data_IF_183596079917
#
_entry.id   IF_183596079917
#
_cell.length_a   1.000
_cell.length_b   1.000
_cell.length_c   1.000
_cell.angle_alpha   90.00
_cell.angle_beta   90.00
_cell.angle_gamma   90.00
#
_symmetry.space_group_name_H-M   'P 1'
#
loop_
_entity.id
_entity.type
_entity.pdbx_description
1 polymer ?
#
# COMPACT_ATOMS: atom_id res chain seq x y z
N UNK A 1 -13.90 -47.92 -9.57
CA UNK A 1 -13.09 -46.70 -9.64
C UNK A 1 -13.45 -46.24 -8.43
N UNK A 2 -12.62 -45.48 -7.27
CA UNK A 2 -12.83 -44.61 -6.42
C UNK A 2 -12.43 -43.32 -6.68
N UNK A 3 -13.26 -42.07 -6.51
CA UNK A 3 -12.85 -41.06 -6.36
C UNK A 3 -12.35 -40.09 -5.03
N UNK A 4 -11.19 -40.12 -5.27
CA UNK A 4 -10.51 -39.74 -4.00
C UNK A 4 -10.61 -38.37 -4.14
N UNK A 5 -11.79 -37.62 -3.13
CA UNK A 5 -11.74 -36.52 -2.96
C UNK A 5 -10.44 -35.92 -1.80
N UNK A 6 -9.99 -34.99 -2.44
CA UNK A 6 -8.85 -34.17 -1.56
C UNK A 6 -9.39 -33.03 -0.97
N UNK A 7 -9.67 -33.37 0.51
CA UNK A 7 -9.70 -32.39 1.78
C UNK A 7 -8.43 -31.65 1.51
N UNK A 8 -8.77 -30.41 1.34
CA UNK A 8 -8.67 -28.88 1.85
C UNK A 8 -8.51 -29.17 3.24
N UNK A 9 -7.25 -29.16 3.93
CA UNK A 9 -7.11 -29.29 4.90
C UNK A 9 -7.02 -27.30 5.20
N UNK A 10 -7.89 -27.20 6.06
CA UNK A 10 -7.82 -25.30 7.22
C UNK A 10 -6.64 -25.17 7.49
N UNK A 11 -5.34 -24.41 7.07
CA UNK A 11 -4.35 -24.14 8.08
C UNK A 11 -5.05 -23.05 8.59
N UNK A 12 -4.99 -23.41 10.01
CA UNK A 12 -5.11 -22.17 10.70
C UNK A 12 -3.58 -21.48 10.94
N UNK A 13 -3.36 -20.08 10.56
CA UNK A 13 -2.19 -19.52 10.41
C UNK A 13 -2.49 -18.73 12.03
N UNK A 14 -1.81 -18.92 13.30
CA UNK A 14 -1.78 -18.10 13.92
C UNK A 14 -0.04 -17.41 13.56
N UNK A 15 -0.68 -15.86 13.62
CA UNK A 15 0.77 -14.95 13.58
C UNK A 15 0.52 -14.39 15.35
N UNK A 16 1.50 -14.25 15.94
CA UNK A 16 1.84 -13.49 17.00
C UNK A 16 2.23 -12.31 16.66
N UNK A 17 1.10 -11.75 17.31
CA UNK A 17 1.43 -9.59 17.14
C UNK A 17 2.64 -9.80 18.10
N UNK A 18 3.54 -8.30 18.35
CA UNK A 18 4.48 -8.05 19.03
C UNK A 18 3.85 -7.66 20.27
N UNK A 19 3.75 -7.88 21.59
CA UNK A 19 3.32 -7.51 23.08
C UNK A 19 4.09 -6.43 23.12
N UNK A 20 2.79 -5.26 23.12
CA UNK A 20 3.13 -3.95 24.15
C UNK A 20 2.86 -4.91 25.39
N UNK A 21 3.75 -3.95 26.15
CA UNK A 21 4.25 -3.92 27.50
C UNK A 21 2.54 -3.51 28.14
N UNK A 22 2.24 -4.55 28.99
CA UNK A 22 1.00 -5.09 29.50
C UNK A 22 0.39 -6.13 29.41
N UNK A 23 0.46 -7.42 30.48
CA UNK A 23 0.13 -8.26 30.28
C UNK A 23 -0.66 -9.36 29.78
N UNK A 24 -1.32 -8.74 28.60
CA UNK A 24 -2.64 -10.10 28.25
C UNK A 24 -2.42 -10.54 26.56
N UNK A 25 -1.97 -11.70 26.58
CA UNK A 25 -1.83 -12.18 24.86
C UNK A 25 -3.27 -12.15 24.67
N UNK A 26 -2.63 -11.33 23.07
CA UNK A 26 -4.02 -10.88 21.90
C UNK A 26 -4.19 -11.78 21.22
N UNK A 27 -4.70 -12.97 21.65
CA UNK A 27 -4.62 -14.22 20.37
C UNK A 27 -5.39 -13.50 18.63
N UNK A 28 -4.99 -13.06 18.10
CA UNK A 28 -5.69 -12.79 16.92
C UNK A 28 -6.32 -14.22 15.92
N UNK A 29 -7.29 -14.34 15.76
CA UNK A 29 -7.84 -15.54 15.32
C UNK A 29 -7.96 -14.86 13.78
N UNK A 30 -7.06 -15.55 12.71
CA UNK A 30 -7.82 -15.30 11.32
C UNK A 30 -8.66 -15.64 10.68
N UNK A 31 -9.54 -15.48 10.11
CA UNK A 31 -10.73 -16.60 8.92
C UNK A 31 -9.86 -16.81 7.86
N UNK A 32 -9.76 -18.65 7.27
CA UNK A 32 -8.91 -18.87 6.50
C UNK A 32 -9.24 -17.86 4.99
N UNK A 33 -9.68 -17.10 5.00
CA UNK A 33 -10.63 -16.31 3.50
C UNK A 33 -10.19 -14.55 3.52
N UNK A 34 -9.20 -14.39 4.75
CA UNK A 34 -8.78 -13.08 4.64
C UNK A 34 -7.38 -12.80 3.44
N UNK A 35 -8.28 -12.53 2.49
CA UNK A 35 -7.00 -11.53 1.62
C UNK A 35 -6.52 -10.72 2.45
N UNK A 36 -4.83 -10.67 1.93
CA UNK A 36 -4.32 -9.28 2.35
C UNK A 36 -4.31 -8.42 1.70
N UNK A 37 -5.15 -6.89 2.30
CA UNK A 37 -5.38 -5.50 1.53
C UNK A 37 -4.34 -4.54 1.57
N UNK A 38 -3.83 -4.39 0.58
CA UNK A 38 -2.98 -3.15 0.21
C UNK A 38 -3.49 -1.72 -0.35
N UNK A 39 -3.02 -0.97 0.54
CA UNK A 39 -2.93 0.62 0.94
C UNK A 39 -2.49 1.01 -0.19
N UNK A 40 -2.71 1.96 -1.39
CA UNK A 40 -2.21 2.61 -2.15
C UNK A 40 -2.53 4.01 -1.71
N UNK A 41 -0.90 4.62 -1.88
CA UNK A 41 -1.13 6.19 -1.70
C UNK A 41 -0.49 6.87 -2.54
N UNK A 42 -1.25 7.89 -3.86
CA UNK A 42 -0.18 8.35 -4.74
C UNK A 42 -1.59 9.56 -5.15
N UNK A 43 -1.02 10.44 -5.57
CA UNK A 43 -2.06 11.84 -6.36
C UNK A 43 -2.67 10.91 -6.97
N UNK A 44 -3.98 11.78 -7.14
CA UNK A 44 -5.31 11.21 -8.05
C UNK A 44 -5.13 10.83 -9.36
N UNK A 45 -4.86 12.59 -10.23
CA UNK A 45 -4.36 12.71 -11.95
C UNK A 45 -3.74 12.60 -12.39
N UNK A 46 -2.09 13.34 -11.40
CA UNK A 46 -1.17 12.71 -12.07
C UNK A 46 -0.92 11.25 -12.30
N UNK A 47 -1.24 10.40 -10.99
CA UNK A 47 -0.57 9.22 -11.42
C UNK A 47 -1.62 8.09 -11.48
N UNK A 48 -2.83 8.63 -12.67
CA UNK A 48 -4.21 7.77 -12.79
C UNK A 48 -3.80 6.58 -13.67
N UNK A 49 -2.71 6.06 -14.43
CA UNK A 49 -2.45 5.47 -14.78
C UNK A 49 -1.51 4.58 -14.21
N UNK A 50 -0.84 4.63 -13.58
CA UNK A 50 0.18 3.96 -12.33
C UNK A 50 -0.71 3.29 -11.38
N UNK A 51 -2.13 4.32 -10.79
CA UNK A 51 -2.52 3.82 -9.93
C UNK A 51 -3.84 2.58 -10.67
N UNK A 52 -4.08 2.53 -11.46
CA UNK A 52 -4.93 1.62 -12.34
C UNK A 52 -3.77 -0.21 -12.75
N UNK A 53 -2.59 0.46 -12.96
CA UNK A 53 -1.73 -0.61 -13.00
C UNK A 53 -1.71 -1.47 -12.19
N UNK A 54 -1.02 -0.97 -10.46
CA UNK A 54 -0.75 -1.37 -9.36
C UNK A 54 -2.20 -1.87 -9.27
N UNK A 55 -3.14 -1.19 -8.75
CA UNK A 55 -4.44 -1.89 -9.06
C UNK A 55 -4.53 -3.28 -9.43
N UNK A 56 -4.82 -3.37 -11.20
CA UNK A 56 -4.44 -4.56 -11.68
C UNK A 56 -3.83 -5.46 -11.58
N UNK A 57 -2.44 -5.25 -10.89
CA UNK A 57 -1.49 -6.18 -10.47
C UNK A 57 -1.64 -6.84 -8.75
N UNK A 58 -2.12 -6.37 -8.19
CA UNK A 58 -2.90 -6.46 -6.79
C UNK A 58 -3.76 -7.41 -7.30
N UNK A 59 -5.13 -7.07 -7.83
CA UNK A 59 -5.60 -7.95 -8.05
C UNK A 59 -5.78 -9.17 -8.85
N UNK A 60 -4.81 -9.33 -9.82
CA UNK A 60 -3.95 -10.57 -9.76
C UNK A 60 -3.39 -11.44 -9.31
N UNK A 61 -2.95 -11.19 -8.22
CA UNK A 61 -2.31 -11.39 -7.02
C UNK A 61 -3.52 -12.37 -5.80
N UNK A 62 -4.52 -12.13 -6.07
CA UNK A 62 -5.42 -12.30 -5.58
C UNK A 62 -5.65 -11.48 -4.51
N UNK A 63 -4.60 -10.20 -4.19
CA UNK A 63 -4.86 -9.63 -2.85
C UNK A 63 -6.13 -8.62 -3.46
N UNK A 64 -6.57 -7.59 -1.90
CA UNK A 64 -7.40 -6.76 -2.18
C UNK A 64 -6.27 -5.09 -2.35
N UNK A 65 -6.79 -4.44 -3.48
CA UNK A 65 -6.64 -3.22 -3.58
C UNK A 65 -7.47 -2.39 -3.22
N UNK A 66 -6.90 -1.40 -1.91
CA UNK A 66 -7.74 -0.07 -1.00
C UNK A 66 -7.12 0.97 -1.59
N UNK A 67 -7.75 2.09 -2.05
CA UNK A 67 -7.63 3.22 -2.87
C UNK A 67 -9.00 4.19 -2.03
N UNK A 68 -7.61 5.34 -1.97
CA UNK A 68 -8.93 6.48 -1.30
C UNK A 68 -8.76 6.88 -2.64
N UNK A 69 -10.46 7.51 -3.11
CA UNK A 69 -10.91 7.60 -4.43
C UNK A 69 -11.69 9.35 -3.96
N UNK A 70 -11.65 9.98 -4.89
CA UNK A 70 -12.63 11.04 -4.30
C UNK A 70 -13.88 11.06 -4.78
N UNK A 71 -14.95 11.55 -3.83
CA UNK A 71 -16.43 11.26 -3.98
C UNK A 71 -17.12 12.15 -2.63
N UNK A 72 -18.26 12.01 -3.08
CA UNK A 72 -19.40 11.92 -1.80
C UNK A 72 -19.23 10.95 -1.05
N UNK A 73 -18.72 11.24 0.26
CA UNK A 73 -18.37 10.29 1.00
C UNK A 73 -18.99 11.33 2.83
N UNK A 74 -19.95 10.33 3.66
CA UNK A 74 -20.09 10.81 4.52
C UNK A 74 -19.23 10.95 5.86
N UNK A 75 -18.08 11.02 5.52
CA UNK A 75 -16.79 11.42 6.94
C UNK A 75 -15.63 12.14 6.01
N UNK A 76 -15.64 12.99 6.80
CA UNK A 76 -13.72 13.36 6.55
C UNK A 76 -13.16 12.85 5.46
N UNK A 77 -11.98 13.11 4.43
CA UNK A 77 -11.31 12.50 3.59
C UNK A 77 -10.19 12.06 4.65
N UNK A 78 -9.67 12.52 6.09
CA UNK A 78 -8.28 12.37 6.66
C UNK A 78 -8.66 11.16 7.76
N UNK A 79 -10.37 10.87 7.97
CA UNK A 79 -11.06 9.99 8.96
C UNK A 79 -11.26 8.21 8.01
N UNK A 80 -11.84 8.56 6.76
CA UNK A 80 -11.63 7.75 5.58
C UNK A 80 -10.62 6.94 5.35
N UNK A 81 -9.64 7.55 4.95
CA UNK A 81 -7.94 7.09 4.70
C UNK A 81 -7.66 6.59 5.60
N UNK A 82 -7.56 7.29 6.66
CA UNK A 82 -7.17 6.47 8.29
C UNK A 82 -7.84 5.24 8.37
N UNK A 83 -9.16 5.13 8.32
CA UNK A 83 -9.39 3.69 8.71
C UNK A 83 -9.59 2.87 7.48
N UNK A 84 -9.59 3.15 6.12
CA UNK A 84 -8.79 2.18 5.42
C UNK A 84 -7.44 1.89 5.37
N UNK A 85 -6.74 2.81 5.91
CA UNK A 85 -4.87 2.37 6.38
C UNK A 85 -5.36 1.65 7.13
N UNK A 86 -5.38 2.18 8.29
CA UNK A 86 -5.81 0.61 9.66
C UNK A 86 -6.43 -0.85 9.18
N UNK A 87 -7.08 -0.59 8.73
CA UNK A 87 -7.56 -1.94 8.11
C UNK A 87 -6.76 -2.81 6.97
N UNK A 88 -5.31 -1.97 6.35
CA UNK A 88 -4.49 -2.52 4.99
C UNK A 88 -3.71 -3.14 6.30
N UNK A 89 -3.30 -4.56 5.17
CA UNK A 89 -2.01 -5.09 5.84
C UNK A 89 -0.54 -4.56 5.25
N UNK A 90 -0.38 -3.87 4.10
CA UNK A 90 0.65 -3.24 3.59
C UNK A 90 0.17 -2.27 3.06
N UNK A 91 1.29 -1.28 3.04
CA UNK A 91 1.34 0.23 2.10
C UNK A 91 2.19 -0.28 1.06
N UNK A 92 1.23 0.79 -0.05
CA UNK A 92 2.72 1.10 -1.37
C UNK A 92 2.10 2.74 -1.43
N UNK A 93 2.90 3.19 -1.33
CA UNK A 93 3.62 4.80 -1.92
C UNK A 93 4.03 4.89 -3.34
N UNK A 94 3.35 5.22 -4.30
CA UNK A 94 3.92 5.68 -5.53
C UNK A 94 4.07 7.51 -5.65
N UNK A 95 4.93 7.93 -5.64
CA UNK A 95 5.20 9.13 -5.65
C UNK A 95 5.66 9.86 -6.99
N UNK A 96 5.60 11.07 -8.31
CA UNK A 96 5.82 11.46 -8.96
C UNK A 96 6.76 13.02 -8.89
N UNK A 97 6.02 14.73 -9.39
CA UNK A 97 6.39 15.61 -9.43
C UNK A 97 5.59 15.96 -8.01
N UNK A 98 3.97 15.86 -7.76
CA UNK A 98 3.39 16.69 -6.95
C UNK A 98 3.57 16.31 -5.60
N UNK A 99 3.59 17.16 -4.45
CA UNK A 99 3.61 16.80 -2.96
C UNK A 99 2.11 16.38 -2.77
N UNK A 100 1.01 17.05 -3.74
CA UNK A 100 -0.32 16.99 -3.10
C UNK A 100 -0.91 17.86 -2.73
N UNK A 101 -2.53 17.67 -2.27
CA UNK A 101 -3.30 18.67 -1.81
C UNK A 101 -3.38 18.66 0.07
N UNK A 102 -2.66 19.99 0.63
CA UNK A 102 -2.71 19.77 1.88
C UNK A 102 -3.55 20.88 2.65
N UNK A 103 -4.92 19.74 3.16
CA UNK A 103 -6.20 20.31 3.48
C UNK A 103 -6.22 21.52 4.40
N UNK A 104 -7.04 22.16 4.80
CA UNK A 104 -7.14 23.27 5.59
C UNK A 104 -7.14 22.66 7.15
N UNK A 105 -6.21 23.00 7.83
CA UNK A 105 -5.99 22.28 9.44
C UNK A 105 -4.64 21.75 9.63
N UNK A 106 -4.11 21.16 8.37
CA UNK A 106 -3.29 20.29 8.52
C UNK A 106 -2.10 20.95 7.77
N UNK A 107 -0.51 20.75 8.08
CA UNK A 107 0.89 20.66 7.89
C UNK A 107 1.11 20.02 6.80
N UNK A 108 1.05 18.88 6.52
CA UNK A 108 1.40 18.15 5.56
C UNK A 108 0.47 17.57 4.82
N UNK A 109 0.63 17.09 3.23
CA UNK A 109 -0.37 16.74 2.50
C UNK A 109 -0.78 15.05 2.97
N UNK A 110 -2.16 14.83 2.41
CA UNK A 110 -2.73 13.30 2.90
C UNK A 110 -1.66 12.40 2.41
N UNK A 111 -0.98 12.56 1.55
CA UNK A 111 0.32 11.55 1.21
C UNK A 111 1.11 11.67 2.23
N UNK A 112 1.90 12.28 3.01
CA UNK A 112 2.80 12.39 3.60
C UNK A 112 2.16 12.08 4.97
N UNK A 113 0.55 12.23 5.18
CA UNK A 113 0.16 11.83 6.25
C UNK A 113 -0.19 10.46 6.77
N UNK A 114 -0.72 9.68 4.92
CA UNK A 114 -0.73 8.28 5.16
C UNK A 114 0.05 7.59 4.93
N UNK A 115 1.94 8.20 4.87
CA UNK A 115 2.45 7.41 4.84
C UNK A 115 3.24 7.37 6.55
N UNK A 116 3.00 8.35 7.41
CA UNK A 116 2.94 8.47 8.51
C UNK A 116 2.26 7.79 9.18
N UNK A 117 1.04 7.41 9.08
CA UNK A 117 -0.04 6.37 9.47
C UNK A 117 0.10 5.06 9.23
N UNK A 118 0.93 4.66 8.10
CA UNK A 118 1.53 3.53 7.81
C UNK A 118 2.85 2.74 8.62
N UNK A 119 2.93 3.72 9.86
CA UNK A 119 4.04 3.38 10.54
C UNK A 119 3.97 1.91 11.33
N UNK A 120 5.26 0.74 11.10
CA UNK A 120 4.44 -0.64 11.83
C UNK A 120 4.03 -1.67 10.68
N UNK A 121 4.04 -1.13 9.45
CA UNK A 121 3.24 -1.89 8.24
C UNK A 121 5.14 -2.15 7.32
N UNK A 122 4.44 -3.29 6.58
CA UNK A 122 5.32 -2.69 5.73
C UNK A 122 4.80 -2.20 4.70
N UNK A 123 6.22 -1.60 3.69
CA UNK A 123 6.25 -0.11 3.12
C UNK A 123 7.04 -0.71 1.65
N UNK A 124 5.82 -0.12 0.88
CA UNK A 124 7.09 -0.79 -0.88
C UNK A 124 6.74 0.64 -0.82
N UNK A 125 7.66 1.73 -1.86
CA UNK A 125 7.78 3.06 -2.17
C UNK A 125 8.33 2.93 -3.28
N UNK A 126 7.48 3.55 -4.33
CA UNK A 126 7.74 3.24 -5.59
C UNK A 126 8.02 5.30 -6.07
N UNK A 127 9.13 5.82 -6.91
CA UNK A 127 9.01 7.16 -7.17
C UNK A 127 9.30 7.30 -8.56
N UNK A 128 8.32 7.71 -9.20
CA UNK A 128 8.44 8.07 -11.11
C UNK A 128 9.35 9.20 -11.06
N UNK A 129 10.38 8.48 -12.40
CA UNK A 129 11.20 9.67 -12.64
C UNK A 129 10.62 11.07 -12.91
N UNK A 130 11.09 12.02 -12.42
CA UNK A 130 10.65 13.21 -13.44
C UNK A 130 11.55 14.64 -13.33
N UNK A 131 11.61 14.87 -14.35
CA UNK A 131 12.12 16.04 -14.41
C UNK A 131 12.30 17.39 -13.42
N UNK A 132 11.26 17.53 -13.06
CA UNK A 132 10.99 18.32 -11.54
C UNK A 132 9.99 17.88 -10.97
N UNK A 133 10.47 17.98 -9.49
CA UNK A 133 9.58 17.43 -8.21
C UNK A 133 9.46 19.12 -7.77
N UNK A 134 8.24 19.14 -6.81
CA UNK A 134 8.01 20.09 -5.83
C UNK A 134 8.90 20.50 -4.63
N UNK A 135 9.48 21.28 -4.40
CA UNK A 135 10.24 21.50 -3.24
C UNK A 135 9.76 20.13 -2.33
N UNK A 136 8.73 20.54 -1.31
CA UNK A 136 7.90 19.40 -0.55
C UNK A 136 7.59 18.02 -0.41
N UNK A 137 7.70 17.86 -2.03
CA UNK A 137 7.81 16.30 -1.96
C UNK A 137 9.95 15.65 -2.39
N UNK A 138 10.16 16.61 -2.72
CA UNK A 138 11.64 16.65 -2.33
C UNK A 138 12.08 16.20 -1.01
N UNK A 139 11.85 17.10 0.02
CA UNK A 139 11.72 17.23 0.98
C UNK A 139 11.40 15.41 1.68
N UNK A 140 10.00 15.26 1.62
CA UNK A 140 9.40 14.04 2.07
C UNK A 140 10.36 12.71 1.60
N UNK A 141 10.72 12.45 0.20
CA UNK A 141 11.22 11.62 -0.11
C UNK A 141 12.43 11.77 0.28
N UNK A 142 13.27 12.51 0.47
CA UNK A 142 14.64 12.53 1.19
C UNK A 142 14.42 11.97 3.06
N UNK A 143 12.96 12.29 3.60
CA UNK A 143 12.74 11.88 4.73
C UNK A 143 12.55 10.06 4.59
N UNK A 144 11.70 10.08 3.63
CA UNK A 144 11.52 8.29 3.79
C UNK A 144 13.22 7.74 3.24
N UNK A 145 14.00 7.99 2.65
CA UNK A 145 14.85 7.48 2.16
C UNK A 145 16.21 7.77 3.29
N UNK A 146 15.97 8.34 4.22
CA UNK A 146 17.05 8.41 5.81
C UNK A 146 16.31 7.87 6.70
N UNK A 147 14.89 7.10 6.99
CA UNK A 147 14.84 6.30 7.83
C UNK A 147 15.18 4.60 7.54
N UNK A 148 15.72 4.49 6.36
CA UNK A 148 16.31 3.63 5.75
C UNK A 148 15.29 2.11 5.85
N UNK A 149 14.29 1.96 6.64
CA UNK A 149 13.24 0.75 6.68
C UNK A 149 12.24 0.57 5.45
N UNK A 150 12.30 0.98 4.37
CA UNK A 150 11.58 0.94 3.09
C UNK A 150 12.78 0.62 1.96
N UNK A 151 11.53 -0.65 1.42
CA UNK A 151 12.20 -0.86 -0.07
C UNK A 151 11.81 -0.07 -0.99
N UNK A 152 12.70 0.46 -1.47
CA UNK A 152 12.39 1.67 -2.60
C UNK A 152 12.86 1.27 -4.06
N UNK A 153 12.07 1.75 -5.10
CA UNK A 153 12.42 1.61 -6.50
C UNK A 153 11.89 3.00 -7.14
N UNK A 154 12.70 3.14 -8.59
CA UNK A 154 12.55 4.03 -9.30
C UNK A 154 11.92 3.42 -10.65
N UNK A 155 10.88 4.36 -11.20
CA UNK A 155 10.62 3.97 -12.51
C UNK A 155 9.96 5.04 -13.37
N UNK A 156 9.75 4.48 -14.64
CA UNK A 156 9.43 5.58 -15.50
C UNK A 156 8.35 5.91 -15.77
N UNK A 157 7.78 4.06 -16.33
CA UNK A 157 6.56 4.40 -16.86
C UNK A 157 5.76 3.16 -15.99
N UNK A 158 4.09 3.05 -16.22
CA UNK A 158 3.67 2.41 -15.23
C UNK A 158 3.46 0.88 -15.90
N UNK A 159 4.53 0.37 -16.66
CA UNK A 159 4.31 -1.21 -16.74
C UNK A 159 6.17 -1.75 -16.06
N UNK A 160 6.26 -0.82 -16.02
CA UNK A 160 7.46 -1.26 -14.51
C UNK A 160 7.04 -1.30 -13.63
N UNK A 161 5.88 -0.59 -12.70
CA UNK A 161 5.02 -1.06 -11.60
C UNK A 161 4.54 -2.75 -11.67
N UNK A 162 4.81 -3.18 -12.77
CA UNK A 162 3.80 -4.18 -12.86
C UNK A 162 5.25 -5.44 -13.16
N UNK A 163 5.83 -5.46 -11.96
CA UNK A 163 7.17 -6.74 -12.06
C UNK A 163 6.20 -8.16 -12.21
N UNK A 164 4.96 -8.05 -11.56
CA UNK A 164 4.28 -9.55 -11.91
C UNK A 164 3.82 -10.11 -13.07
N UNK A 165 4.23 -9.50 -14.21
CA UNK A 165 3.46 -9.66 -15.39
C UNK A 165 4.52 -11.22 -16.01
N UNK A 166 3.45 -12.24 -16.00
CA UNK A 166 3.64 -13.21 -16.50
C UNK A 166 4.71 -13.85 -17.64
N UNK A 167 5.42 -12.58 -18.57
CA UNK A 167 6.62 -12.50 -19.54
C UNK A 167 7.76 -12.09 -18.93
N UNK A 168 8.08 -11.73 -17.46
CA UNK A 168 9.13 -11.34 -16.83
C UNK A 168 10.17 -12.41 -16.52
N UNK A 169 9.33 -13.87 -16.09
CA UNK A 169 9.72 -15.07 -15.30
C UNK A 169 10.34 -15.96 -16.86
N UNK A 170 11.23 -15.55 -17.79
CA UNK A 170 11.84 -16.20 -18.69
C UNK A 170 13.64 -16.23 -18.14
N UNK A 171 13.56 -16.86 -17.55
CA UNK A 171 15.14 -17.47 -17.07
C UNK A 171 16.10 -17.02 -18.38
N UNK A 172 17.20 -16.37 -17.73
CA UNK A 172 18.18 -15.96 -18.30
C UNK A 172 18.95 -17.28 -17.26
#
# INVERSE_FOLDING_TARGET
MAAQGARLACRIIVVRAPVAKGGGTCIMIRTPDQRVRVFVSSTLEELAAERQAVTAAITQLRLTPVLFELGARPYPPRDLYRAYLEQSDVFIGIYAASYGWVAPGMEVSGLEDEYRLSAGKPRLIYTKKASRREPRLTSFLKMIQAEGVVSYRHFEDADELVPWSPMTWRCS
#
